data_IF_562994453519
#
_entry.id   IF_562994453519
#
_cell.length_a   1.000
_cell.length_b   1.000
_cell.length_c   1.000
_cell.angle_alpha   90.00
_cell.angle_beta   90.00
_cell.angle_gamma   90.00
#
_symmetry.space_group_name_H-M   'P 1'
#
loop_
_entity.id
_entity.type
_entity.pdbx_description
1 polymer ?
#
# COMPACT_ATOMS: atom_id res chain seq x y z
N UNK A 1 -31.22 -38.70 -17.47
CA UNK A 1 -31.33 -37.59 -16.95
C UNK A 1 -31.80 -37.19 -15.91
N UNK A 2 -30.80 -36.79 -14.93
CA UNK A 2 -30.53 -36.36 -13.50
C UNK A 2 -30.99 -35.08 -12.95
N UNK A 3 -30.95 -34.55 -11.01
CA UNK A 3 -31.48 -33.55 -11.46
C UNK A 3 -30.65 -33.00 -9.87
N UNK A 4 -30.82 -31.32 -9.99
CA UNK A 4 -29.66 -30.79 -8.60
C UNK A 4 -30.52 -31.01 -7.70
N UNK A 5 -30.20 -31.29 -6.72
CA UNK A 5 -30.14 -31.79 -5.34
C UNK A 5 -30.96 -29.95 -4.41
N UNK A 6 -30.22 -28.91 -5.54
CA UNK A 6 -30.86 -27.70 -4.31
C UNK A 6 -31.63 -27.33 -5.50
N UNK A 7 -31.87 -26.98 -6.65
CA UNK A 7 -32.60 -26.36 -7.54
C UNK A 7 -33.59 -27.33 -8.00
N UNK A 8 -33.42 -28.75 -8.56
CA UNK A 8 -34.43 -29.40 -8.87
C UNK A 8 -33.88 -29.47 -10.41
N UNK A 9 -33.42 -28.34 -11.10
CA UNK A 9 -33.31 -28.69 -12.18
C UNK A 9 -32.90 -29.61 -12.93
N UNK A 10 -33.35 -30.19 -14.14
CA UNK A 10 -33.05 -31.51 -14.81
C UNK A 10 -31.74 -30.87 -15.65
N UNK A 11 -30.36 -31.79 -15.45
CA UNK A 11 -29.41 -31.94 -16.20
C UNK A 11 -28.31 -33.53 -16.67
N UNK A 12 -27.57 -33.51 -17.49
CA UNK A 12 -27.26 -34.72 -17.66
C UNK A 12 -25.47 -34.21 -16.97
N UNK A 13 -25.17 -33.18 -16.50
CA UNK A 13 -23.96 -32.88 -16.20
C UNK A 13 -24.11 -32.73 -14.26
N UNK A 14 -23.84 -33.21 -13.39
CA UNK A 14 -23.69 -33.15 -12.02
C UNK A 14 -22.46 -32.78 -11.27
N UNK A 15 -21.83 -31.88 -10.59
CA UNK A 15 -21.20 -31.60 -9.51
C UNK A 15 -21.17 -31.64 -8.42
N UNK A 16 -20.61 -32.56 -7.61
CA UNK A 16 -21.29 -32.90 -6.38
C UNK A 16 -23.10 -32.73 -6.08
N UNK A 17 -23.56 -33.44 -6.86
CA UNK A 17 -24.86 -33.88 -7.15
C UNK A 17 -25.80 -31.89 -7.08
N UNK A 18 -25.08 -31.07 -7.69
CA UNK A 18 -25.52 -29.74 -8.29
C UNK A 18 -25.48 -30.07 -9.58
N UNK A 19 -26.40 -29.27 -10.12
CA UNK A 19 -26.18 -28.23 -11.93
C UNK A 19 -25.00 -27.13 -11.83
N UNK A 20 -24.33 -27.01 -12.85
CA UNK A 20 -23.51 -25.98 -12.80
C UNK A 20 -23.79 -24.62 -12.05
N UNK A 21 -24.82 -24.04 -11.87
CA UNK A 21 -25.11 -22.73 -11.55
C UNK A 21 -25.06 -22.49 -9.85
N UNK A 22 -25.93 -24.10 -9.42
CA UNK A 22 -26.17 -24.13 -8.28
C UNK A 22 -24.77 -24.74 -7.30
N UNK A 23 -23.89 -25.55 -7.79
CA UNK A 23 -22.33 -25.55 -7.71
C UNK A 23 -21.40 -24.51 -7.26
N UNK A 24 -21.59 -23.78 -8.86
CA UNK A 24 -20.75 -22.50 -8.19
C UNK A 24 -21.05 -21.43 -7.27
N UNK A 25 -22.28 -21.17 -6.74
CA UNK A 25 -22.76 -20.51 -5.87
C UNK A 25 -22.29 -21.12 -4.26
N UNK A 26 -22.26 -22.69 -4.49
CA UNK A 26 -22.47 -22.94 -3.04
C UNK A 26 -20.76 -23.93 -2.95
N UNK A 27 -19.73 -23.43 -3.82
CA UNK A 27 -18.61 -23.69 -3.65
C UNK A 27 -17.43 -22.47 -3.32
N UNK A 28 -16.84 -22.42 -2.52
CA UNK A 28 -15.82 -21.29 -1.85
C UNK A 28 -14.60 -21.60 -2.69
N UNK A 29 -14.31 -20.24 -3.28
CA UNK A 29 -12.55 -20.72 -4.17
C UNK A 29 -11.69 -20.36 -2.75
N UNK A 30 -11.48 -19.54 -1.84
CA UNK A 30 -10.84 -18.90 -1.18
C UNK A 30 -11.29 -18.83 0.50
N UNK A 31 -10.61 -19.02 1.82
CA UNK A 31 -11.14 -18.11 2.91
C UNK A 31 -10.55 -17.51 2.95
N UNK A 32 -10.99 -16.15 3.44
CA UNK A 32 -9.93 -14.88 4.20
C UNK A 32 -10.41 -14.41 5.51
N UNK A 33 -9.73 -13.63 5.81
CA UNK A 33 -10.19 -13.09 7.27
C UNK A 33 -11.58 -12.05 7.41
N UNK A 34 -12.16 -12.29 8.47
CA UNK A 34 -13.28 -11.00 8.34
C UNK A 34 -12.51 -9.88 8.72
N UNK A 35 -11.58 -9.44 9.29
CA UNK A 35 -10.80 -8.50 9.22
C UNK A 35 -9.44 -8.23 8.69
N UNK A 36 -8.98 -7.04 8.43
CA UNK A 36 -7.42 -7.07 7.81
C UNK A 36 -6.95 -6.22 8.90
N UNK A 37 -6.01 -5.85 9.24
CA UNK A 37 -5.32 -4.43 9.72
C UNK A 37 -3.98 -4.04 8.88
N UNK A 38 -3.84 -3.17 8.28
CA UNK A 38 -2.84 -2.15 7.62
C UNK A 38 -2.55 -1.12 8.25
N UNK A 39 -1.03 -1.06 7.98
CA UNK A 39 -0.22 0.18 9.00
C UNK A 39 0.00 1.12 7.86
N UNK A 40 -0.40 2.42 8.06
CA UNK A 40 0.52 3.46 6.72
C UNK A 40 0.93 4.38 7.24
N UNK A 41 2.25 5.21 6.89
CA UNK A 41 2.54 6.35 7.34
C UNK A 41 2.12 7.30 6.55
N UNK A 42 1.50 8.08 7.71
CA UNK A 42 0.25 9.76 7.04
C UNK A 42 1.33 10.45 6.62
N UNK A 43 2.79 10.54 6.38
CA UNK A 43 3.20 11.72 6.04
C UNK A 43 4.03 11.09 4.61
N UNK A 44 4.32 9.76 4.29
CA UNK A 44 5.05 9.67 3.03
C UNK A 44 4.08 8.35 2.53
N UNK A 45 2.77 8.37 2.67
CA UNK A 45 2.10 6.90 2.45
C UNK A 45 2.96 5.79 1.98
N UNK A 46 4.30 5.38 2.52
CA UNK A 46 4.32 3.57 2.79
C UNK A 46 3.73 3.13 3.99
N UNK A 47 3.80 1.86 3.73
CA UNK A 47 2.85 0.95 4.21
C UNK A 47 3.79 -0.28 4.67
N UNK A 48 3.48 -0.78 5.93
CA UNK A 48 3.86 -1.67 6.71
C UNK A 48 3.81 -3.12 6.09
N UNK A 49 4.51 -4.03 5.52
CA UNK A 49 4.62 -5.25 4.87
C UNK A 49 5.70 -6.31 5.57
N UNK A 50 5.32 -7.31 6.05
CA UNK A 50 6.23 -8.02 6.82
C UNK A 50 7.18 -7.67 7.32
N UNK A 51 7.19 -6.53 7.85
CA UNK A 51 7.79 -5.62 8.85
C UNK A 51 8.86 -4.56 8.44
N UNK A 52 9.01 -4.54 7.20
CA UNK A 52 9.59 -3.59 6.35
C UNK A 52 8.30 -2.39 5.88
N UNK A 53 8.78 -0.96 6.05
CA UNK A 53 7.98 -0.01 5.23
C UNK A 53 7.93 0.04 3.21
N UNK A 54 7.17 -0.02 2.83
CA UNK A 54 7.14 0.05 1.65
C UNK A 54 6.68 1.39 0.57
N UNK A 55 7.16 0.91 -0.43
CA UNK A 55 6.55 2.45 -1.00
C UNK A 55 5.27 1.48 -2.49
N UNK A 56 3.90 2.26 -1.96
CA UNK A 56 3.15 1.77 -3.28
C UNK A 56 3.30 2.27 -4.62
N UNK A 57 2.72 1.67 -5.43
CA UNK A 57 3.15 1.82 -6.61
C UNK A 57 2.88 3.38 -7.61
N UNK A 58 1.83 3.71 -6.93
CA UNK A 58 1.05 4.74 -7.10
C UNK A 58 0.92 5.84 -5.64
N UNK A 59 2.05 6.54 -5.06
CA UNK A 59 1.97 7.12 -3.86
C UNK A 59 1.19 8.33 -3.71
N UNK A 60 0.65 8.95 -4.94
CA UNK A 60 -0.05 10.13 -5.24
C UNK A 60 -2.10 9.83 -4.63
N UNK A 61 -1.61 8.87 -5.13
CA UNK A 61 -3.71 8.19 -4.20
C UNK A 61 -3.81 7.51 -3.41
N UNK A 62 -4.06 8.15 -2.03
CA UNK A 62 -4.59 7.29 -0.66
C UNK A 62 -5.30 6.23 -1.01
N UNK A 63 -6.05 6.00 -2.04
CA UNK A 63 -7.10 4.91 -2.50
C UNK A 63 -6.23 3.42 -3.18
N UNK A 64 -5.18 3.95 -3.58
CA UNK A 64 -4.03 3.39 -4.34
C UNK A 64 -3.06 2.36 -3.68
N UNK A 65 -2.92 3.16 -2.63
CA UNK A 65 -1.96 3.34 -1.47
C UNK A 65 -2.66 2.10 -0.50
N UNK A 66 -3.92 2.81 0.09
CA UNK A 66 -4.49 1.40 0.63
C UNK A 66 -5.20 0.16 0.44
N UNK A 67 -5.29 0.12 -1.34
CA UNK A 67 -5.48 -1.10 -2.18
C UNK A 67 -4.29 -1.61 -2.39
N UNK A 68 -3.28 -1.40 -2.69
CA UNK A 68 -1.88 -2.34 -2.60
C UNK A 68 -1.50 -2.79 -1.20
N UNK A 69 -1.50 -2.10 0.20
CA UNK A 69 -1.37 -2.15 1.22
C UNK A 69 -2.21 -3.10 1.59
N UNK A 70 -4.01 -3.57 1.43
CA UNK A 70 -4.68 -4.05 1.59
C UNK A 70 -4.34 -5.85 1.03
N UNK A 71 -4.17 -5.52 -0.75
CA UNK A 71 -4.26 -6.87 -1.52
C UNK A 71 -2.83 -7.26 -0.85
N UNK A 72 -1.59 -6.86 -0.44
CA UNK A 72 -0.24 -7.31 0.26
C UNK A 72 -0.37 -7.90 1.06
N UNK A 73 -1.02 -7.21 2.02
CA UNK A 73 -1.22 -7.99 3.49
C UNK A 73 -2.61 -9.02 3.25
N UNK A 74 -3.30 -9.04 3.04
CA UNK A 74 -4.19 -9.67 2.59
C UNK A 74 -3.83 -11.66 2.06
N UNK A 75 -2.89 -11.18 1.02
CA UNK A 75 -3.12 -12.63 0.15
C UNK A 75 -1.98 -13.65 0.76
N UNK A 76 -1.15 -13.44 1.97
CA UNK A 76 -0.77 -14.72 2.57
C UNK A 76 -1.43 -14.81 3.31
N UNK A 77 -2.49 -14.36 3.62
CA UNK A 77 -3.76 -15.12 5.17
C UNK A 77 -4.87 -15.66 4.37
N UNK A 78 -4.55 -15.18 2.93
CA UNK A 78 -5.49 -16.23 2.15
C UNK A 78 -5.49 -17.52 1.89
N UNK A 79 -6.84 -18.16 2.55
CA UNK A 79 -6.49 -20.43 2.61
C UNK A 79 -7.66 -20.82 1.16
N UNK A 80 -6.63 -21.00 0.20
CA UNK A 80 -6.63 -21.12 -1.04
C UNK A 80 -7.69 -22.59 -1.00
N UNK A 81 -8.83 -22.98 -1.91
CA UNK A 81 -9.57 -23.97 -1.38
C UNK A 81 -9.82 -24.10 -3.44
N UNK A 82 -9.90 -23.43 -4.10
CA UNK A 82 -9.16 -23.22 -5.72
C UNK A 82 -8.26 -24.15 -5.95
N UNK A 83 -7.76 -24.70 -6.74
CA UNK A 83 -6.61 -25.70 -7.54
C UNK A 83 -6.14 -24.09 -8.33
N UNK A 84 -6.66 -23.73 -8.65
CA UNK A 84 -6.38 -22.58 -9.50
C UNK A 84 -6.88 -21.23 -9.16
N UNK A 85 -6.17 -20.24 -9.97
CA UNK A 85 -6.61 -18.36 -9.40
C UNK A 85 -5.91 -18.12 -10.12
N UNK A 86 -7.16 -17.59 -11.38
CA UNK A 86 -6.38 -16.78 -12.21
C UNK A 86 -6.36 -15.48 -12.12
N UNK A 87 -7.27 -14.69 -10.85
CA UNK A 87 -7.19 -13.17 -10.61
C UNK A 87 -7.59 -13.12 -9.25
N UNK A 88 -7.07 -12.33 -8.61
CA UNK A 88 -7.79 -11.37 -7.09
C UNK A 88 -7.55 -10.36 -6.98
N UNK A 89 -8.47 -9.49 -6.63
CA UNK A 89 -8.14 -7.90 -6.51
C UNK A 89 -9.29 -7.69 -5.52
N UNK A 90 -8.68 -6.41 -4.51
CA UNK A 90 -9.63 -5.52 -4.01
C UNK A 90 -10.65 -4.16 -4.74
N UNK A 91 -11.75 -4.27 -4.50
CA UNK A 91 -13.08 -3.01 -4.66
C UNK A 91 -12.66 -2.93 -3.35
N UNK A 92 -12.51 -1.33 -3.31
CA UNK A 92 -12.74 -0.02 -2.47
C UNK A 92 -13.62 0.42 -2.61
N UNK A 93 -14.48 1.51 -1.86
CA UNK A 93 -15.51 2.59 -2.35
C UNK A 93 -14.58 3.62 -2.19
N UNK A 94 -14.44 4.43 -3.20
CA UNK A 94 -13.59 5.59 -3.64
C UNK A 94 -14.35 6.32 -3.15
N UNK A 95 -15.36 6.49 -2.61
CA UNK A 95 -16.39 7.70 -2.16
C UNK A 95 -15.78 8.25 -0.33
N UNK A 96 -15.42 7.22 0.59
CA UNK A 96 -14.63 7.19 1.36
C UNK A 96 -13.72 7.84 1.88
N UNK A 97 -13.79 8.93 2.80
CA UNK A 97 -13.12 10.53 3.27
C UNK A 97 -11.93 9.17 3.73
N UNK A 98 -10.60 8.93 3.28
CA UNK A 98 -9.25 8.78 4.11
C UNK A 98 -8.97 9.32 4.33
N UNK A 99 -8.13 9.48 6.04
CA UNK A 99 -7.71 11.19 6.54
C UNK A 99 -6.76 10.55 7.21
N UNK A 100 -5.73 10.91 7.28
CA UNK A 100 -4.39 10.88 7.66
C UNK A 100 -4.31 11.06 9.56
N UNK A 101 -3.70 10.61 9.72
CA UNK A 101 -3.79 10.40 11.49
C UNK A 101 -4.99 10.02 12.32
N UNK A 102 -6.45 10.24 11.11
CA UNK A 102 -7.63 8.83 11.89
C UNK A 102 -7.71 7.90 11.24
N UNK A 103 -8.33 7.33 12.63
CA UNK A 103 -8.61 5.40 12.30
C UNK A 103 -9.76 5.81 11.73
N UNK A 104 -9.52 4.81 10.38
CA UNK A 104 -10.89 4.15 9.47
C UNK A 104 -11.02 2.78 9.12
N UNK A 105 -12.11 2.58 9.39
CA UNK A 105 -12.45 1.11 9.02
C UNK A 105 -13.02 1.37 7.49
N UNK A 106 -13.05 0.55 7.14
CA UNK A 106 -13.88 0.45 5.17
C UNK A 106 -14.35 -0.62 5.24
N UNK A 107 -15.35 -1.01 4.32
CA UNK A 107 -15.69 -2.09 3.80
C UNK A 107 -14.94 -2.61 2.56
N UNK A 108 -14.20 -3.77 2.19
CA UNK A 108 -13.64 -4.56 1.20
C UNK A 108 -14.17 -5.66 0.73
N UNK A 109 -14.42 -5.54 -0.20
CA UNK A 109 -14.74 -6.73 -1.31
C UNK A 109 -13.70 -7.23 -1.95
N UNK A 110 -13.00 -8.31 -1.53
CA UNK A 110 -12.31 -9.29 -2.36
C UNK A 110 -13.00 -10.39 -3.58
N UNK A 111 -12.91 -9.53 -4.87
CA UNK A 111 -12.75 -10.24 -6.02
C UNK A 111 -12.09 -11.40 -6.06
N UNK A 112 -12.26 -13.13 -6.67
CA UNK A 112 -11.64 -14.37 -6.40
C UNK A 112 -12.44 -14.61 -7.91
N UNK A 113 -11.36 -14.99 -9.24
CA UNK A 113 -11.83 -15.50 -10.00
C UNK A 113 -10.85 -16.79 -10.07
N UNK A 114 -11.47 -18.23 -10.03
CA UNK A 114 -10.64 -19.54 -9.64
C UNK A 114 -11.39 -20.26 -10.20
N UNK A 115 -10.68 -21.93 -10.07
CA UNK A 115 -10.88 -22.74 -10.91
C UNK A 115 -10.74 -23.91 -9.51
N UNK A 116 -11.80 -24.73 -9.46
CA UNK A 116 -12.00 -25.71 -8.57
C UNK A 116 -12.11 -27.23 -8.97
N UNK A 117 -13.17 -27.36 -10.11
CA UNK A 117 -13.19 -28.98 -11.05
C UNK A 117 -13.03 -27.95 -12.36
N UNK A 118 -12.14 -29.16 -13.16
CA UNK A 118 -12.02 -28.54 -14.63
C UNK A 118 -13.05 -28.77 -15.62
N UNK A 119 -14.21 -29.38 -15.05
CA UNK A 119 -15.12 -29.45 -15.73
C UNK A 119 -16.23 -28.13 -15.80
N UNK A 120 -15.97 -27.54 -14.41
CA UNK A 120 -16.88 -26.44 -14.24
C UNK A 120 -16.21 -25.19 -14.72
N UNK A 121 -14.67 -25.58 -15.01
CA UNK A 121 -14.31 -24.17 -15.37
C UNK A 121 -14.14 -23.29 -14.55
N UNK A 122 -13.78 -22.09 -14.87
CA UNK A 122 -13.21 -20.83 -14.03
C UNK A 122 -14.77 -20.07 -13.95
N UNK A 123 -14.77 -19.43 -12.45
CA UNK A 123 -15.51 -18.75 -12.16
C UNK A 123 -15.36 -17.94 -10.83
N UNK A 124 -16.15 -16.63 -11.13
CA UNK A 124 -15.87 -15.24 -10.13
C UNK A 124 -16.69 -15.36 -8.45
N UNK A 125 -16.10 -15.74 -7.59
CA UNK A 125 -16.80 -14.87 -6.11
C UNK A 125 -16.58 -13.95 -5.48
N UNK A 126 -16.99 -13.56 -4.85
CA UNK A 126 -16.84 -11.83 -3.97
C UNK A 126 -16.52 -12.53 -2.59
N UNK A 127 -15.69 -11.55 -1.51
CA UNK A 127 -16.00 -12.00 0.01
C UNK A 127 -15.52 -10.60 0.60
N UNK A 128 -16.61 -10.25 1.21
CA UNK A 128 -16.65 -8.99 2.22
C UNK A 128 -15.62 -9.37 3.74
N UNK A 129 -14.92 -8.18 3.62
CA UNK A 129 -14.19 -8.06 5.03
C UNK A 129 -13.89 -6.72 5.38
N UNK A 130 -13.48 -6.55 6.47
CA UNK A 130 -13.04 -4.45 7.11
C UNK A 130 -11.51 -4.69 6.72
N UNK A 131 -11.23 -3.77 6.65
CA UNK A 131 -10.32 -3.46 6.25
C UNK A 131 -10.20 -2.03 8.13
N UNK A 132 -9.52 -2.25 8.75
CA UNK A 132 -8.65 -1.43 9.99
C UNK A 132 -7.51 -0.78 9.36
N UNK A 133 -7.33 0.54 9.11
CA UNK A 133 -6.60 1.48 8.77
C UNK A 133 -5.95 2.18 10.29
N UNK A 134 -4.66 1.61 10.38
CA UNK A 134 -3.69 2.82 11.17
C UNK A 134 -2.80 3.02 10.61
N UNK A 135 -2.82 4.46 10.97
CA UNK A 135 -1.55 5.25 11.07
C UNK A 135 -0.29 5.22 12.08
N UNK A 136 1.19 5.22 11.00
CA UNK A 136 2.23 5.50 12.21
C UNK A 136 2.89 6.00 11.41
N UNK A 137 4.24 6.94 11.69
CA UNK A 137 4.94 7.57 11.03
C UNK A 137 6.02 6.45 10.69
N UNK A 138 6.40 6.23 9.36
CA UNK A 138 7.50 4.93 9.14
C UNK A 138 8.81 5.78 10.02
N UNK A 139 10.29 4.88 10.42
CA UNK A 139 11.37 5.12 10.83
C UNK A 139 11.60 6.54 10.51
N UNK A 140 12.07 7.26 9.09
CA UNK A 140 12.50 8.00 8.48
C UNK A 140 11.52 8.89 8.59
N UNK A 141 10.06 9.50 8.65
CA UNK A 141 9.26 10.49 8.94
C UNK A 141 9.30 10.82 10.51
N UNK A 142 9.70 9.64 11.07
CA UNK A 142 9.78 9.88 12.49
C UNK A 142 10.81 10.62 13.24
N UNK A 143 11.73 10.04 12.25
CA UNK A 143 13.32 10.90 12.71
C UNK A 143 13.02 12.11 12.21
N UNK A 144 12.40 12.65 11.23
CA UNK A 144 12.41 13.88 10.43
C UNK A 144 11.85 14.97 11.22
N UNK A 145 10.52 14.46 11.90
CA UNK A 145 9.92 14.98 12.72
C UNK A 145 10.04 15.54 14.19
N UNK A 146 11.37 14.32 14.63
CA UNK A 146 11.50 14.15 16.13
C UNK A 146 13.01 15.56 16.09
N UNK A 147 13.34 15.72 14.64
CA UNK A 147 14.72 16.42 14.79
C UNK A 147 15.82 15.54 15.03
N UNK A 148 15.78 14.20 14.75
CA UNK A 148 16.61 13.43 15.02
C UNK A 148 17.76 13.69 14.13
N UNK A 149 18.91 13.93 14.65
CA UNK A 149 20.46 14.33 13.30
C UNK A 149 21.12 13.37 13.67
N UNK A 150 20.91 12.61 12.16
CA UNK A 150 22.17 11.48 12.41
C UNK A 150 23.45 11.67 11.18
N UNK A 151 23.37 12.88 10.31
CA UNK A 151 24.47 13.38 9.69
C UNK A 151 24.06 14.96 8.93
N UNK A 152 25.19 15.17 9.20
CA UNK A 152 24.91 16.82 8.85
C UNK A 152 26.10 17.17 7.53
N UNK A 153 25.52 17.78 6.17
CA UNK A 153 26.69 17.79 5.67
C UNK A 153 26.91 19.49 5.57
N UNK A 154 28.11 19.94 5.45
CA UNK A 154 28.42 21.30 5.75
C UNK A 154 29.39 21.84 4.52
N UNK A 155 29.14 22.86 3.84
CA UNK A 155 29.41 23.30 2.43
C UNK A 155 30.14 24.66 2.64
N UNK A 156 31.17 24.94 2.97
CA UNK A 156 32.08 25.96 3.10
C UNK A 156 32.90 26.29 1.34
N UNK A 157 33.34 27.58 1.12
CA UNK A 157 34.30 28.14 0.23
C UNK A 157 35.53 28.15 0.98
N UNK A 158 36.43 27.73 0.07
CA UNK A 158 38.11 27.97 0.71
C UNK A 158 38.52 29.43 0.82
N UNK A 159 39.16 29.56 1.80
CA UNK A 159 39.85 31.38 1.67
C UNK A 159 38.69 32.38 2.52
N UNK A 160 37.37 31.86 1.59
CA UNK A 160 36.61 33.02 2.00
C UNK A 160 34.97 33.13 2.23
N UNK A 161 33.86 33.37 2.14
CA UNK A 161 32.44 33.22 2.31
C UNK A 161 31.71 32.99 0.90
N UNK A 162 30.98 31.94 1.82
CA UNK A 162 29.85 31.56 0.45
C UNK A 162 29.39 33.43 0.01
N UNK A 163 29.15 33.72 -1.33
CA UNK A 163 28.40 35.11 -1.72
C UNK A 163 26.89 34.48 -2.02
N UNK A 164 25.71 35.72 -1.93
CA UNK A 164 24.85 35.24 -2.04
C UNK A 164 23.85 34.07 -2.96
N UNK A 165 24.54 34.77 -4.46
CA UNK A 165 24.25 33.81 -5.52
C UNK A 165 24.89 32.45 -5.18
N UNK A 166 25.85 31.94 -4.88
CA UNK A 166 26.42 30.52 -4.09
C UNK A 166 25.53 30.14 -3.39
N UNK A 167 24.97 30.75 -2.24
CA UNK A 167 23.81 30.46 -1.30
C UNK A 167 23.02 29.97 -1.92
N UNK A 168 22.40 30.26 -2.80
CA UNK A 168 21.10 30.05 -3.74
C UNK A 168 21.45 29.29 -4.49
N UNK A 169 22.19 29.06 -5.39
CA UNK A 169 22.30 27.62 -6.42
C UNK A 169 22.75 26.81 -5.68
N UNK A 170 23.34 26.66 -4.56
CA UNK A 170 23.39 25.17 -3.64
C UNK A 170 22.11 25.21 -3.39
N UNK A 171 21.01 26.16 -2.24
CA UNK A 171 19.81 25.54 -2.32
C UNK A 171 18.63 25.33 -3.52
N UNK A 172 19.05 25.49 -4.28
CA UNK A 172 18.17 24.97 -5.52
C UNK A 172 18.66 23.78 -5.95
N UNK A 173 20.08 23.47 -6.02
CA UNK A 173 20.54 22.23 -6.51
C UNK A 173 19.99 21.65 -5.55
N UNK A 174 20.32 21.30 -4.03
CA UNK A 174 20.26 20.62 -2.93
C UNK A 174 18.77 20.27 -2.80
N UNK A 175 17.43 20.98 -3.17
CA UNK A 175 15.96 21.01 -3.05
C UNK A 175 15.83 20.03 -4.74
N UNK A 176 16.11 20.73 -5.63
CA UNK A 176 16.38 19.13 -6.45
C UNK A 176 16.68 17.98 -6.57
N UNK A 177 17.68 17.92 -5.83
CA UNK A 177 18.51 16.70 -5.21
C UNK A 177 17.20 15.96 -4.43
N UNK A 178 16.91 16.60 -3.40
CA UNK A 178 15.67 15.96 -2.37
C UNK A 178 14.70 15.74 -2.92
N UNK A 179 13.81 16.36 -3.74
CA UNK A 179 13.12 16.31 -4.49
C UNK A 179 12.89 15.19 -5.64
N UNK A 180 14.03 14.75 -6.65
CA UNK A 180 14.02 13.61 -6.84
C UNK A 180 14.01 12.22 -6.19
N UNK A 181 15.00 12.59 -4.59
CA UNK A 181 14.73 11.36 -3.65
C UNK A 181 13.63 11.29 -3.72
N UNK A 182 12.85 12.17 -3.21
CA UNK A 182 11.12 11.87 -3.03
C UNK A 182 10.46 11.32 -3.96
N UNK A 183 10.68 11.53 -5.22
CA UNK A 183 9.82 11.20 -6.39
C UNK A 183 10.49 9.93 -6.73
N UNK A 184 11.35 9.72 -5.78
CA UNK A 184 12.07 8.03 -5.95
C UNK A 184 11.60 7.08 -5.25
N UNK A 185 11.84 7.93 -4.05
CA UNK A 185 11.62 6.84 -2.70
C UNK A 185 10.52 7.24 -2.09
N UNK A 186 9.71 7.88 -2.21
CA UNK A 186 8.73 8.64 -1.37
C UNK A 186 8.96 9.70 -0.43
N UNK A 187 9.53 9.61 -0.20
CA UNK A 187 10.46 10.53 1.40
C UNK A 187 11.86 11.12 1.64
N UNK A 188 12.32 12.30 2.01
CA UNK A 188 13.21 13.13 1.97
C UNK A 188 13.62 12.90 3.51
N UNK A 189 15.20 12.69 3.72
CA UNK A 189 15.63 12.49 4.85
C UNK A 189 16.27 14.10 5.35
N UNK A 190 15.87 15.24 4.58
CA UNK A 190 16.11 16.71 5.09
C UNK A 190 15.80 16.63 6.36
N UNK A 191 16.25 17.38 7.54
CA UNK A 191 15.66 17.91 8.92
C UNK A 191 15.29 19.51 8.74
N UNK A 192 16.83 20.37 8.07
CA UNK A 192 16.83 21.58 8.07
C UNK A 192 17.92 21.61 7.48
N UNK A 193 17.84 23.62 6.77
CA UNK A 193 18.75 23.94 6.51
C UNK A 193 19.31 25.23 7.01
N UNK A 194 20.44 25.46 7.50
CA UNK A 194 21.07 26.50 7.96
C UNK A 194 21.79 27.16 7.34
N UNK A 195 21.73 28.39 7.50
CA UNK A 195 22.75 29.40 7.34
C UNK A 195 24.33 29.80 8.23
N UNK A 196 25.30 29.51 7.90
CA UNK A 196 26.26 30.00 9.06
C UNK A 196 26.43 31.47 9.14
N UNK A 197 25.97 32.18 9.25
CA UNK A 197 26.21 34.02 9.44
C UNK A 197 27.96 33.79 9.97
N UNK A 198 28.51 33.02 10.86
CA UNK A 198 30.06 33.52 11.02
C UNK A 198 30.66 33.19 9.86
N UNK A 199 30.81 31.83 9.62
CA UNK A 199 31.62 31.13 8.60
C UNK A 199 31.63 31.77 7.17
N UNK A 200 30.12 31.90 6.54
CA UNK A 200 29.54 31.99 5.60
C UNK A 200 29.21 31.14 4.76
N UNK A 201 28.98 30.07 5.73
CA UNK A 201 28.99 28.68 5.13
C UNK A 201 27.20 28.09 4.82
N UNK A 202 27.00 26.91 4.68
CA UNK A 202 25.81 26.38 4.88
C UNK A 202 25.60 24.68 5.74
N UNK A 203 25.03 24.67 6.24
CA UNK A 203 24.96 23.19 7.30
C UNK A 203 23.71 22.45 6.67
N UNK A 204 23.20 21.53 6.14
CA UNK A 204 22.10 20.81 5.84
C UNK A 204 22.10 19.17 7.24
N UNK A 205 21.43 19.27 7.81
CA UNK A 205 20.75 18.41 8.83
C UNK A 205 19.99 17.29 8.22
N UNK A 206 20.43 16.15 8.26
CA UNK A 206 19.59 14.54 8.05
C UNK A 206 19.36 13.58 8.67
N UNK A 207 18.48 13.16 8.85
CA UNK A 207 17.73 12.00 9.21
C UNK A 207 18.21 10.67 8.83
#
# INVERSE_FOLDING_TARGET
>A
MRFCIICGKRTDELYNNMCRECYKENTELVRVPEVINITICPECFSYMFRGKWEKAENPYDIHDVVHDAILRNLAPKVKYIARAVKSMDVILDKSIKLVPYKKSKIDVTLLVEGLVDERVGYFMKSYNLKANIRWRLCPLCFKVKAQVEEAILQIRADGRKLDDDEILRIRNLVEEILYQAYEEEGKSPLIKVEEDKKSGGMDLYFA
#
